data_IF_895541759561
#
_entry.id   IF_895541759561
#
_cell.length_a   1.000
_cell.length_b   1.000
_cell.length_c   1.000
_cell.angle_alpha   90.00
_cell.angle_beta   90.00
_cell.angle_gamma   90.00
#
_symmetry.space_group_name_H-M   'P 1'
#
loop_
_entity.id
_entity.type
_entity.pdbx_description
1 polymer ?
#
# COMPACT_ATOMS: atom_id res chain seq x y z
N UNK A 1 14.27 -16.36 -18.65
CA UNK A 1 13.66 -15.21 -17.68
C UNK A 1 13.37 -13.72 -17.97
N UNK A 2 12.71 -14.04 -18.24
CA UNK A 2 11.70 -12.92 -18.95
C UNK A 2 11.90 -11.81 -18.48
N UNK A 3 11.83 -10.57 -19.38
CA UNK A 3 11.70 -8.85 -18.66
C UNK A 3 10.41 -8.78 -17.81
N UNK A 4 10.65 -8.26 -16.67
CA UNK A 4 10.36 -8.54 -15.53
C UNK A 4 9.30 -6.22 -15.85
N UNK A 5 9.73 -6.07 -16.64
CA UNK A 5 9.23 -4.58 -16.40
C UNK A 5 9.12 -4.15 -17.74
N UNK A 6 8.03 -3.41 -18.61
CA UNK A 6 8.48 -2.66 -19.80
C UNK A 6 9.36 -1.34 -19.63
N UNK A 7 10.02 -1.52 -20.38
CA UNK A 7 11.04 0.07 -20.29
C UNK A 7 9.88 1.15 -20.39
N UNK A 8 10.41 2.34 -19.55
CA UNK A 8 10.14 3.39 -19.17
C UNK A 8 10.64 4.13 -20.38
N UNK A 9 9.78 4.54 -21.38
CA UNK A 9 10.44 5.53 -22.48
C UNK A 9 9.05 6.89 -22.83
N UNK A 10 8.40 6.79 -21.70
CA UNK A 10 7.92 7.88 -21.24
C UNK A 10 8.31 9.11 -21.21
N UNK A 11 7.94 10.57 -21.89
CA UNK A 11 8.82 11.64 -21.62
C UNK A 11 9.14 11.97 -20.33
N UNK A 12 10.01 13.21 -20.18
CA UNK A 12 10.48 13.19 -18.62
C UNK A 12 9.54 14.15 -18.08
N UNK A 13 9.75 14.74 -17.14
CA UNK A 13 8.65 16.13 -16.28
C UNK A 13 9.15 17.47 -17.09
N UNK A 14 8.83 18.18 -17.62
CA UNK A 14 9.28 19.56 -18.01
C UNK A 14 8.84 20.68 -16.99
N UNK A 15 9.25 21.39 -16.28
CA UNK A 15 9.41 22.12 -15.62
C UNK A 15 8.47 23.83 -16.60
N UNK A 16 7.50 24.25 -16.40
CA UNK A 16 6.95 25.58 -17.39
C UNK A 16 7.87 26.72 -17.16
N UNK A 17 8.79 26.65 -17.60
CA UNK A 17 9.88 27.92 -18.22
C UNK A 17 10.21 27.67 -19.28
N UNK A 18 9.73 27.97 -20.58
CA UNK A 18 9.99 28.77 -21.59
C UNK A 18 8.72 28.77 -22.24
N UNK A 19 8.37 29.91 -22.72
CA UNK A 19 7.03 29.98 -23.35
C UNK A 19 7.74 30.13 -24.86
N UNK A 20 8.41 28.66 -25.47
CA UNK A 20 8.78 28.46 -26.89
C UNK A 20 7.49 27.25 -27.54
N UNK A 21 7.22 27.58 -28.46
CA UNK A 21 6.65 27.14 -30.03
C UNK A 21 6.10 25.36 -29.64
N UNK A 22 4.87 25.58 -29.58
CA UNK A 22 3.99 24.06 -30.02
C UNK A 22 4.83 23.48 -30.85
N UNK A 23 6.04 22.45 -30.55
CA UNK A 23 5.91 21.79 -31.87
C UNK A 23 4.98 21.13 -32.16
N UNK A 24 4.10 21.03 -33.24
CA UNK A 24 3.51 20.25 -33.74
C UNK A 24 3.93 19.08 -35.02
N UNK A 25 4.21 18.00 -34.21
CA UNK A 25 4.34 17.27 -34.77
C UNK A 25 3.25 16.06 -34.93
N UNK A 26 3.07 15.95 -35.86
CA UNK A 26 1.51 15.19 -36.35
C UNK A 26 1.48 13.54 -35.59
N UNK A 27 0.85 12.87 -35.09
CA UNK A 27 0.31 11.64 -34.50
C UNK A 27 0.82 11.94 -33.20
N UNK A 28 0.87 12.55 -32.01
CA UNK A 28 0.97 12.24 -30.66
C UNK A 28 -0.19 11.02 -30.48
N UNK A 29 0.37 10.04 -30.35
CA UNK A 29 -0.40 8.61 -29.05
C UNK A 29 -0.33 8.89 -28.61
N UNK A 30 -1.97 8.24 -27.85
CA UNK A 30 -3.37 8.24 -26.65
C UNK A 30 -2.49 8.43 -25.19
N UNK A 31 -1.71 7.93 -25.36
CA UNK A 31 -0.76 7.62 -24.19
C UNK A 31 -0.12 9.28 -23.88
N UNK A 32 0.73 9.37 -24.97
CA UNK A 32 1.24 11.22 -24.78
C UNK A 32 0.27 12.31 -24.56
N UNK A 33 -0.74 12.34 -25.25
CA UNK A 33 -2.46 13.20 -25.31
C UNK A 33 -2.89 12.72 -23.64
N UNK A 34 -2.84 11.92 -22.53
CA UNK A 34 -3.30 11.57 -21.47
C UNK A 34 -2.20 12.43 -20.94
N UNK A 35 -0.82 11.86 -20.86
CA UNK A 35 0.17 12.76 -20.10
C UNK A 35 0.15 14.32 -20.50
N UNK A 36 -0.54 15.28 -21.88
CA UNK A 36 -0.39 16.48 -21.95
C UNK A 36 -1.67 17.03 -20.91
N UNK A 37 -2.78 16.06 -20.71
CA UNK A 37 -4.22 16.73 -19.70
C UNK A 37 -3.33 17.82 -18.86
N UNK A 38 -4.20 18.70 -18.27
CA UNK A 38 -4.43 19.40 -17.33
C UNK A 38 -4.55 18.65 -16.27
N UNK A 39 -4.59 18.40 -14.82
CA UNK A 39 -4.51 17.66 -13.65
C UNK A 39 -5.97 17.12 -13.39
N UNK A 40 -6.75 18.62 -13.62
CA UNK A 40 -8.33 18.42 -12.73
C UNK A 40 -9.17 17.69 -14.53
N UNK A 41 -8.59 17.80 -14.98
CA UNK A 41 -9.39 16.72 -16.76
C UNK A 41 -8.89 15.62 -16.90
N UNK A 42 -7.54 15.45 -16.22
CA UNK A 42 -6.96 13.75 -15.77
C UNK A 42 -7.68 13.11 -14.88
N UNK A 43 -7.73 13.51 -13.17
CA UNK A 43 -8.23 13.11 -12.48
C UNK A 43 -9.86 12.80 -12.78
N UNK A 44 -10.77 13.73 -13.60
CA UNK A 44 -11.86 13.55 -13.69
C UNK A 44 -12.21 12.37 -15.14
N UNK A 45 -11.17 11.75 -15.52
CA UNK A 45 -11.02 10.75 -16.57
C UNK A 45 -10.81 9.67 -15.55
N UNK A 46 -9.73 9.51 -14.66
CA UNK A 46 -9.56 8.80 -14.37
C UNK A 46 -10.19 7.99 -13.18
N UNK A 47 -11.51 9.03 -12.47
CA UNK A 47 -12.15 8.45 -11.68
C UNK A 47 -13.57 8.07 -12.34
N UNK A 48 -14.11 8.52 -13.33
CA UNK A 48 -14.73 8.09 -14.01
C UNK A 48 -14.16 6.13 -14.67
N UNK A 49 -13.14 6.06 -14.92
CA UNK A 49 -12.71 4.69 -15.74
C UNK A 49 -12.92 3.75 -13.91
N UNK A 50 -12.20 4.12 -12.89
CA UNK A 50 -12.08 4.00 -11.87
C UNK A 50 -13.41 3.49 -11.55
N UNK A 51 -14.52 4.30 -11.14
CA UNK A 51 -16.14 3.79 -11.25
C UNK A 51 -16.49 2.30 -12.02
N UNK A 52 -16.29 2.86 -12.97
CA UNK A 52 -16.53 1.53 -13.93
C UNK A 52 -15.61 0.41 -13.67
N UNK A 53 -14.38 0.17 -13.40
CA UNK A 53 -13.58 -0.72 -11.98
C UNK A 53 -14.18 -1.73 -11.41
N UNK A 54 -14.70 0.22 -10.52
CA UNK A 54 -15.60 -0.99 -9.20
C UNK A 54 -16.50 -1.67 -9.26
N UNK A 55 -17.48 -0.97 -10.55
CA UNK A 55 -18.58 -1.85 -10.67
C UNK A 55 -18.16 -2.94 -11.06
N UNK A 56 -17.37 -3.40 -12.11
CA UNK A 56 -16.74 -4.95 -12.53
C UNK A 56 -16.39 -5.64 -11.22
N UNK A 57 -15.56 -5.20 -10.17
CA UNK A 57 -15.04 -5.91 -9.28
C UNK A 57 -16.07 -6.39 -8.19
N UNK A 58 -17.06 -5.53 -7.93
CA UNK A 58 -18.10 -5.48 -7.33
C UNK A 58 -18.77 -6.54 -8.21
N UNK A 59 -19.23 -6.55 -9.35
CA UNK A 59 -20.19 -7.64 -9.92
C UNK A 59 -19.53 -8.91 -10.11
N UNK A 60 -18.15 -9.23 -10.10
CA UNK A 60 -17.23 -10.51 -10.10
C UNK A 60 -17.41 -11.20 -8.86
N UNK A 61 -17.25 -10.39 -7.78
CA UNK A 61 -16.66 -10.95 -6.28
C UNK A 61 -18.31 -10.57 -5.54
N UNK A 62 -19.27 -9.76 -5.86
CA UNK A 62 -20.16 -9.97 -4.95
C UNK A 62 -21.30 -10.44 -5.45
N UNK A 63 -21.46 -10.02 -7.05
CA UNK A 63 -23.32 -10.49 -7.14
C UNK A 63 -23.15 -11.73 -7.79
N UNK A 64 -22.16 -12.40 -8.95
CA UNK A 64 -21.81 -13.39 -9.77
C UNK A 64 -21.39 -14.80 -8.82
N UNK A 65 -20.69 -14.28 -7.08
CA UNK A 65 -20.54 -14.89 -6.39
C UNK A 65 -22.28 -15.85 -5.62
N UNK A 66 -23.43 -14.95 -5.48
CA UNK A 66 -24.27 -15.10 -5.18
C UNK A 66 -23.89 -14.33 -3.90
N UNK A 67 -23.25 -13.27 -2.96
CA UNK A 67 -23.04 -12.90 -1.56
C UNK A 67 -22.39 -14.06 -1.32
N UNK A 68 -21.63 -15.08 -1.95
CA UNK A 68 -21.01 -15.78 -0.58
C UNK A 68 -19.53 -15.61 -0.47
N UNK A 69 -19.08 -15.83 0.58
CA UNK A 69 -17.49 -15.11 0.73
C UNK A 69 -16.95 -16.36 0.96
N UNK A 70 -15.71 -16.43 0.27
CA UNK A 70 -14.86 -17.88 0.56
C UNK A 70 -13.77 -17.07 1.39
N UNK A 71 -13.34 -16.60 0.24
CA UNK A 71 -11.81 -15.84 0.54
C UNK A 71 -12.33 -14.63 1.48
N UNK A 72 -11.97 -14.18 2.69
CA UNK A 72 -12.47 -13.08 3.25
C UNK A 72 -11.80 -11.95 3.42
N UNK A 73 -10.08 -12.13 3.36
CA UNK A 73 -9.54 -10.90 3.39
C UNK A 73 -9.55 -9.92 2.65
N UNK A 74 -8.15 -8.62 3.15
CA UNK A 74 -8.53 -8.09 2.38
C UNK A 74 -7.63 -7.60 1.00
N UNK A 75 -6.41 -8.81 1.02
CA UNK A 75 -5.75 -9.01 0.11
C UNK A 75 -6.15 -9.61 -0.91
N UNK A 76 -6.51 -10.60 -0.82
CA UNK A 76 -7.29 -11.28 -2.11
C UNK A 76 -8.59 -11.71 -2.33
N UNK A 77 -9.43 -11.51 -1.03
CA UNK A 77 -11.17 -11.44 -0.57
C UNK A 77 -11.85 -10.02 -0.80
N UNK A 78 -12.82 -10.84 -0.22
CA UNK A 78 -13.96 -9.61 -0.92
C UNK A 78 -13.68 -8.66 0.51
N UNK A 79 -13.22 -8.82 1.48
CA UNK A 79 -12.86 -7.54 2.04
C UNK A 79 -12.00 -6.15 1.37
N UNK A 80 -11.66 -6.76 0.15
CA UNK A 80 -10.49 -5.84 -0.66
C UNK A 80 -11.60 -5.05 -1.36
N UNK A 81 -12.64 -6.21 -2.23
CA UNK A 81 -14.04 -5.11 -2.30
C UNK A 81 -14.78 -4.18 -1.51
N UNK A 82 -14.58 -4.32 -0.42
CA UNK A 82 -15.40 -3.70 0.59
C UNK A 82 -14.38 -2.03 0.91
N UNK A 83 -12.52 -2.44 0.93
CA UNK A 83 -12.21 -1.54 0.98
C UNK A 83 -12.14 -0.50 -0.52
N UNK A 84 -12.51 -1.15 -1.43
CA UNK A 84 -12.50 -0.70 -2.69
C UNK A 84 -13.71 0.33 -2.44
N UNK A 85 -15.26 0.10 -1.83
CA UNK A 85 -16.33 0.88 -1.76
C UNK A 85 -15.94 2.07 -0.51
N UNK A 86 -15.50 1.34 0.10
CA UNK A 86 -15.20 2.30 1.20
C UNK A 86 -14.38 3.73 0.98
N UNK A 87 -13.29 3.21 -0.13
CA UNK A 87 -12.75 4.35 -0.70
C UNK A 87 -13.13 4.92 -1.74
N UNK A 88 -14.36 4.36 -2.33
CA UNK A 88 -15.37 5.26 -3.49
C UNK A 88 -16.32 6.40 -2.57
N UNK A 89 -16.51 5.81 -1.44
CA UNK A 89 -17.60 6.42 -0.95
C UNK A 89 -16.79 7.84 -0.29
N UNK A 90 -15.37 7.69 -0.19
CA UNK A 90 -14.70 8.76 0.47
C UNK A 90 -14.27 9.89 -0.50
N UNK A 91 -14.60 9.73 -1.90
CA UNK A 91 -14.12 10.23 -3.15
C UNK A 91 -15.52 10.94 -3.61
N UNK A 92 -16.23 10.22 -3.41
CA UNK A 92 -17.82 10.52 -4.19
C UNK A 92 -19.02 11.01 -3.43
N UNK A 93 -18.84 10.51 -1.83
CA UNK A 93 -19.87 10.43 -1.03
C UNK A 93 -21.35 9.95 -1.28
N UNK A 94 -21.04 8.97 -2.40
CA UNK A 94 -21.85 8.01 -2.44
C UNK A 94 -22.45 6.99 -1.02
N UNK A 95 -23.50 7.34 -0.35
CA UNK A 95 -24.03 6.57 0.66
C UNK A 95 -24.46 4.78 0.50
N UNK A 96 -24.56 4.48 -1.18
CA UNK A 96 -24.83 3.54 -1.29
C UNK A 96 -23.30 2.46 -1.81
N UNK A 97 -22.46 3.25 -2.01
CA UNK A 97 -21.31 2.18 -1.62
C UNK A 97 -20.49 2.12 -0.40
N UNK A 98 -20.90 2.93 0.85
CA UNK A 98 -20.42 2.64 2.11
C UNK A 98 -21.72 1.75 2.44
N UNK A 99 -23.09 1.39 1.74
CA UNK A 99 -23.94 0.58 2.49
C UNK A 99 -23.03 -0.84 2.04
N UNK A 100 -23.06 -0.89 1.22
CA UNK A 100 -22.74 -2.37 0.58
C UNK A 100 -21.54 -2.74 0.64
N UNK A 101 -20.40 -1.72 1.17
CA UNK A 101 -19.10 -1.53 2.01
C UNK A 101 -19.79 -2.68 3.50
N UNK A 102 -20.91 -2.00 3.85
CA UNK A 102 -21.06 -2.44 5.48
C UNK A 102 -21.89 -4.26 5.02
N UNK A 103 -22.13 -3.85 4.40
CA UNK A 103 -23.13 -5.31 3.62
C UNK A 103 -22.00 -6.53 3.76
N UNK A 104 -21.09 -6.28 3.00
CA UNK A 104 -20.14 -7.18 2.64
C UNK A 104 -18.74 -7.45 3.71
N UNK A 105 -18.70 -6.33 4.74
CA UNK A 105 -18.05 -6.63 5.67
C UNK A 105 -18.68 -7.57 6.51
N UNK A 106 -19.90 -7.53 6.94
CA UNK A 106 -20.65 -8.64 7.86
C UNK A 106 -20.45 -9.59 7.45
N UNK A 107 -20.53 -10.00 6.06
CA UNK A 107 -20.32 -11.74 5.14
C UNK A 107 -19.01 -11.64 5.63
N UNK A 108 -17.80 -11.23 5.69
CA UNK A 108 -16.18 -11.40 5.50
C UNK A 108 -16.73 -11.65 7.36
N UNK A 109 -16.84 -10.81 8.26
CA UNK A 109 -17.34 -11.24 9.77
C UNK A 109 -17.76 -12.73 9.89
N UNK A 110 -18.62 -13.12 9.30
CA UNK A 110 -19.12 -13.92 9.45
C UNK A 110 -18.38 -15.33 8.87
N UNK A 111 -17.62 -15.25 7.94
CA UNK A 111 -16.62 -16.17 7.45
C UNK A 111 -15.87 -16.52 8.42
N UNK A 112 -15.07 -15.34 8.67
CA UNK A 112 -13.41 -15.40 9.37
C UNK A 112 -13.65 -15.44 10.95
N UNK A 113 -14.93 -16.04 11.45
CA UNK A 113 -15.00 -15.72 13.05
C UNK A 113 -14.18 -17.01 13.80
N UNK A 114 -13.70 -18.15 12.61
CA UNK A 114 -12.83 -19.55 13.00
C UNK A 114 -11.35 -18.94 12.80
N UNK A 115 -11.21 -18.03 12.37
CA UNK A 115 -10.03 -17.72 11.47
C UNK A 115 -8.79 -17.44 12.86
N UNK A 116 -7.75 -17.92 12.39
CA UNK A 116 -6.14 -17.38 13.18
C UNK A 116 -5.65 -16.17 12.82
N UNK A 117 -5.65 -15.91 11.37
CA UNK A 117 -5.28 -14.55 10.99
C UNK A 117 -5.51 -13.41 11.62
N UNK A 118 -4.60 -12.20 12.06
CA UNK A 118 -5.06 -11.10 12.77
C UNK A 118 -4.34 -10.36 12.74
N UNK A 119 -4.33 -9.98 11.34
CA UNK A 119 -3.62 -8.66 10.63
C UNK A 119 -4.90 -8.10 9.83
N UNK A 120 -4.48 -6.45 10.00
CA UNK A 120 -5.61 -5.96 8.94
C UNK A 120 -5.53 -6.26 7.32
N UNK A 121 -4.52 -6.61 6.63
CA UNK A 121 -4.22 -7.26 5.94
C UNK A 121 -5.07 -8.54 5.15
N UNK A 122 -4.33 -9.94 5.85
CA UNK A 122 -4.86 -11.00 5.68
C UNK A 122 -5.79 -11.24 6.78
N UNK A 123 -6.25 -10.79 7.84
CA UNK A 123 -7.03 -11.09 8.92
C UNK A 123 -7.96 -10.74 9.32
N UNK A 124 -8.89 -11.20 10.99
CA UNK A 124 -9.80 -10.85 11.15
C UNK A 124 -10.24 -9.56 12.17
N UNK A 125 -8.74 -8.66 12.09
CA UNK A 125 -8.61 -7.03 12.70
C UNK A 125 -8.79 -6.11 11.68
N UNK A 126 -8.54 -6.67 9.75
CA UNK A 126 -8.98 -6.01 9.01
C UNK A 126 -10.60 -5.76 8.78
N UNK A 127 -11.36 -6.99 9.36
CA UNK A 127 -12.65 -6.98 8.87
C UNK A 127 -13.50 -6.15 10.01
N UNK A 128 -12.58 -6.33 11.32
CA UNK A 128 -13.56 -5.36 12.26
C UNK A 128 -12.93 -4.42 12.44
N UNK A 129 -12.00 -3.61 11.85
CA UNK A 129 -11.21 -2.48 11.78
C UNK A 129 -11.88 -1.48 10.74
N UNK A 130 -12.20 -2.29 9.63
CA UNK A 130 -13.05 -1.58 8.75
C UNK A 130 -14.46 -1.66 9.32
N UNK A 131 -15.10 -2.32 9.22
CA UNK A 131 -16.44 -2.29 9.96
C UNK A 131 -16.57 -1.31 10.55
N UNK A 132 -15.94 -0.98 11.82
CA UNK A 132 -15.80 0.13 12.78
C UNK A 132 -15.82 1.07 12.19
N UNK A 133 -14.42 1.69 11.46
CA UNK A 133 -14.86 2.70 10.54
C UNK A 133 -16.06 3.19 9.74
N UNK A 134 -16.61 2.80 8.93
CA UNK A 134 -17.57 2.50 7.95
C UNK A 134 -19.10 2.53 8.93
N UNK A 135 -18.84 1.95 10.20
CA UNK A 135 -20.37 1.84 10.76
C UNK A 135 -20.52 3.35 11.37
N UNK A 136 -18.80 3.99 11.81
CA UNK A 136 -19.28 5.19 12.46
C UNK A 136 -19.35 6.36 11.56
N UNK A 137 -19.06 5.90 9.79
CA UNK A 137 -19.44 6.84 8.87
C UNK A 137 -21.01 6.88 8.73
N UNK A 138 -21.75 6.25 9.07
CA UNK A 138 -22.97 5.77 8.90
C UNK A 138 -23.61 6.17 10.38
N UNK A 139 -23.25 6.48 11.38
CA UNK A 139 -23.64 7.02 12.50
C UNK A 139 -24.55 6.03 13.38
N UNK A 140 -24.00 4.85 12.62
CA UNK A 140 -24.67 3.48 13.26
C UNK A 140 -23.34 2.98 14.64
N UNK A 141 -24.05 3.46 15.96
CA UNK A 141 -23.47 3.56 17.22
C UNK A 141 -23.30 2.18 18.02
N UNK A 142 -24.64 1.41 17.45
CA UNK A 142 -24.16 -0.13 18.21
C UNK A 142 -23.53 -1.22 17.44
N UNK A 143 -23.44 -0.73 15.42
CA UNK A 143 -22.62 -1.65 14.85
C UNK A 143 -21.06 -1.12 15.13
N UNK A 144 -20.50 -0.40 15.73
CA UNK A 144 -19.68 0.31 15.63
C UNK A 144 -18.69 0.03 17.39
N UNK A 145 -19.81 -0.39 18.47
CA UNK A 145 -19.39 -0.68 19.50
C UNK A 145 -18.88 -2.25 19.38
N UNK A 146 -20.20 -3.03 18.50
CA UNK A 146 -19.74 -4.51 17.80
C UNK A 146 -18.92 -4.72 17.55
N UNK A 147 -18.24 -3.64 16.66
CA UNK A 147 -16.97 -4.32 15.51
C UNK A 147 -15.92 -4.28 16.79
N UNK A 148 -15.64 -2.95 17.23
CA UNK A 148 -14.85 -2.99 18.14
C UNK A 148 -15.11 -3.87 19.31
N UNK A 149 -15.68 -4.51 19.71
CA UNK A 149 -15.74 -5.22 21.04
C UNK A 149 -15.13 -6.73 20.04
N UNK A 150 -15.02 -6.84 19.10
CA UNK A 150 -14.41 -8.09 18.66
C UNK A 150 -13.29 -7.75 17.83
N UNK A 151 -12.71 -6.48 17.77
CA UNK A 151 -11.43 -5.96 17.81
C UNK A 151 -11.04 -6.35 18.70
N UNK A 152 -11.37 -5.96 20.12
CA UNK A 152 -10.79 -5.79 21.54
C UNK A 152 -11.15 -8.01 21.84
N UNK A 153 -11.21 -8.47 21.15
CA UNK A 153 -11.42 -10.15 21.51
C UNK A 153 -9.80 -10.76 21.06
N UNK A 154 -9.91 -10.05 20.21
CA UNK A 154 -8.11 -10.96 19.46
C UNK A 154 -7.37 -11.04 20.30
N UNK A 155 -6.66 -11.93 20.03
CA UNK A 155 -5.54 -12.61 21.24
C UNK A 155 -4.43 -12.70 19.53
N UNK A 156 -3.04 -12.58 20.08
CA UNK A 156 -2.16 -12.90 20.09
C UNK A 156 -1.38 -14.06 20.21
N UNK A 157 -1.14 -15.06 19.32
CA UNK A 157 -0.49 -15.99 20.11
C UNK A 157 0.68 -15.78 19.73
N UNK A 158 1.85 -16.77 21.03
CA UNK A 158 2.95 -16.52 21.07
C UNK A 158 4.26 -16.44 20.06
N UNK A 159 3.56 -17.45 19.23
CA UNK A 159 4.77 -17.82 18.13
C UNK A 159 3.86 -17.28 16.48
N UNK A 160 2.50 -15.97 16.97
CA UNK A 160 3.37 -15.65 15.81
C UNK A 160 4.19 -14.47 15.31
N UNK A 161 4.20 -14.39 13.81
CA UNK A 161 5.66 -13.70 13.33
C UNK A 161 5.69 -12.43 13.52
N UNK A 162 6.36 -11.45 13.21
CA UNK A 162 6.45 -9.76 13.39
C UNK A 162 5.94 -9.19 12.45
N UNK A 163 6.11 -9.44 10.82
CA UNK A 163 5.92 -9.05 9.78
C UNK A 163 4.44 -8.17 9.41
N UNK A 164 4.23 -7.59 8.19
CA UNK A 164 3.10 -6.89 8.46
C UNK A 164 1.68 -7.74 7.72
N UNK A 165 1.75 -8.78 6.91
CA UNK A 165 0.89 -9.68 6.75
C UNK A 165 0.24 -10.31 7.19
N UNK A 166 1.31 -11.14 8.29
CA UNK A 166 0.58 -12.48 9.21
C UNK A 166 0.68 -11.97 10.75
N UNK A 167 1.97 -10.89 10.84
CA UNK A 167 2.71 -10.45 12.50
C UNK A 167 1.84 -9.67 12.95
N UNK A 168 2.34 -9.66 14.11
CA UNK A 168 2.26 -8.46 14.93
C UNK A 168 2.42 -6.81 14.37
N UNK A 169 3.38 -6.62 13.89
CA UNK A 169 2.82 -5.24 12.80
C UNK A 169 1.77 -5.11 12.07
N UNK A 170 1.30 -6.02 11.21
CA UNK A 170 -0.20 -6.00 10.50
C UNK A 170 -1.27 -5.76 11.43
N UNK A 171 -1.23 -6.53 12.82
CA UNK A 171 -2.34 -5.97 14.23
C UNK A 171 -1.96 -4.97 14.46
N UNK A 172 -0.73 -4.75 14.85
CA UNK A 172 -0.23 -3.37 15.26
C UNK A 172 -0.88 -1.65 14.66
N UNK A 173 -0.89 -2.38 13.23
CA UNK A 173 -1.37 -1.51 11.74
C UNK A 173 -2.91 -1.22 11.98
N UNK A 174 -3.66 -2.38 12.36
CA UNK A 174 -4.96 -2.39 12.56
C UNK A 174 -5.29 -1.52 13.80
N UNK A 175 -4.61 -1.64 14.98
CA UNK A 175 -4.95 -0.86 16.06
C UNK A 175 -4.81 1.02 15.96
N UNK A 176 -3.55 1.02 15.05
CA UNK A 176 -2.95 2.40 14.11
C UNK A 176 -4.36 3.18 13.23
N UNK A 177 -4.82 2.52 12.56
CA UNK A 177 -5.96 2.47 11.92
C UNK A 177 -7.28 2.93 12.60
N UNK A 178 -7.66 2.21 13.71
CA UNK A 178 -8.71 2.52 14.29
C UNK A 178 -8.67 3.57 15.21
N UNK A 179 -7.68 3.78 15.75
CA UNK A 179 -7.57 5.36 16.14
C UNK A 179 -7.16 6.67 15.58
N UNK A 180 -6.50 6.09 14.66
CA UNK A 180 -6.71 7.39 13.39
C UNK A 180 -7.90 7.44 13.01
N UNK A 181 -9.18 6.71 12.78
CA UNK A 181 -10.19 7.41 12.08
C UNK A 181 -11.51 7.16 12.99
N UNK A 182 -11.41 6.43 14.06
CA UNK A 182 -12.40 6.46 15.62
C UNK A 182 -12.18 7.27 16.46
N UNK A 183 -10.98 7.79 16.76
CA UNK A 183 -10.41 8.51 18.27
C UNK A 183 -9.37 8.48 18.54
N UNK A 184 -8.48 8.99 19.31
CA UNK A 184 -7.03 8.48 20.60
C UNK A 184 -7.98 7.66 21.17
N UNK A 185 -7.52 6.60 21.53
CA UNK A 185 -7.99 5.57 22.24
C UNK A 185 -9.21 4.65 22.03
N UNK A 186 -9.25 4.29 20.94
CA UNK A 186 -10.23 2.93 20.36
C UNK A 186 -9.85 1.50 20.65
N UNK A 187 -8.55 1.86 20.62
CA UNK A 187 -7.37 0.95 21.21
C UNK A 187 -6.49 1.60 21.75
N UNK A 188 -6.96 1.05 22.94
CA UNK A 188 -5.43 1.66 24.28
C UNK A 188 -4.70 1.49 24.48
N UNK A 189 -3.52 2.46 24.64
CA UNK A 189 -2.04 1.77 24.70
C UNK A 189 -1.99 0.90 26.02
N UNK A 190 -2.65 0.83 26.65
CA UNK A 190 -2.51 -0.16 27.09
C UNK A 190 -1.92 -1.71 26.62
N UNK A 191 -2.44 -2.03 25.46
CA UNK A 191 -2.92 -3.09 24.53
C UNK A 191 -2.16 -2.87 23.51
N UNK A 192 -1.91 -1.85 22.97
CA UNK A 192 -0.44 -1.48 21.95
C UNK A 192 0.47 -1.74 22.32
N UNK A 193 1.18 -1.15 23.36
CA UNK A 193 2.87 -1.02 23.98
C UNK A 193 3.57 -2.20 24.29
N UNK A 194 2.70 -3.26 24.53
CA UNK A 194 2.84 -4.53 24.83
C UNK A 194 3.47 -5.08 23.76
N UNK A 195 2.48 -4.58 22.54
CA UNK A 195 2.89 -5.51 21.32
C UNK A 195 4.31 -4.65 20.48
N UNK A 196 4.54 -3.91 20.87
CA UNK A 196 5.76 -2.73 20.49
C UNK A 196 7.21 -3.50 21.08
N UNK A 197 6.47 -3.74 22.66
CA UNK A 197 8.36 -3.96 23.14
C UNK A 197 8.16 -5.06 22.89
N UNK A 198 7.55 -6.17 22.75
CA UNK A 198 7.72 -7.37 22.11
C UNK A 198 8.30 -7.30 20.45
N UNK A 199 7.98 -6.66 19.91
CA UNK A 199 8.73 -6.65 18.31
C UNK A 199 10.01 -5.99 18.46
N UNK A 200 10.37 -4.67 19.94
CA UNK A 200 11.60 -4.89 19.67
C UNK A 200 12.51 -5.68 20.61
N UNK A 201 12.17 -6.28 21.59
CA UNK A 201 12.63 -7.90 22.24
C UNK A 201 13.08 -8.59 21.41
N UNK A 202 12.41 -8.66 20.79
CA UNK A 202 12.86 -10.12 19.45
C UNK A 202 13.34 -9.41 18.85
N UNK A 203 13.22 -8.31 18.23
CA UNK A 203 14.13 -7.70 17.01
C UNK A 203 15.78 -7.75 17.45
N UNK A 204 15.78 -6.80 18.79
CA UNK A 204 16.87 -7.02 19.20
C UNK A 204 17.71 -8.25 19.86
N UNK A 205 17.07 -9.24 19.78
CA UNK A 205 17.51 -10.61 20.44
C UNK A 205 18.18 -11.19 18.90
N UNK A 206 17.19 -11.07 17.81
CA UNK A 206 18.17 -11.23 16.68
C UNK A 206 18.97 -9.93 15.69
N UNK A 207 18.84 -8.84 16.11
CA UNK A 207 19.86 -7.97 15.67
C UNK A 207 20.93 -7.77 16.38
N UNK A 208 21.95 -7.21 15.44
CA UNK A 208 23.22 -7.00 16.15
C UNK A 208 23.85 -5.32 16.52
N UNK A 209 24.09 -5.16 17.42
CA UNK A 209 24.22 -3.88 17.72
C UNK A 209 25.67 -2.94 16.64
N UNK A 210 25.64 -2.35 16.58
CA UNK A 210 26.55 -1.71 15.16
C UNK A 210 26.42 -2.25 14.01
N UNK A 211 25.96 -2.93 13.48
CA UNK A 211 25.53 -3.78 11.90
C UNK A 211 23.79 -3.49 11.16
N UNK A 212 23.23 -4.24 12.17
CA UNK A 212 21.30 -4.13 12.08
C UNK A 212 20.53 -4.65 13.31
N UNK A 213 20.82 -3.24 14.20
CA UNK A 213 20.02 -3.34 15.20
C UNK A 213 18.68 -4.09 15.71
N UNK A 214 17.73 -4.14 14.77
CA UNK A 214 16.46 -4.77 14.43
C UNK A 214 16.55 -5.76 13.40
N UNK A 215 16.16 -6.76 13.55
CA UNK A 215 16.34 -8.39 12.63
C UNK A 215 15.21 -8.77 13.24
N UNK A 216 14.28 -9.60 11.83
CA UNK A 216 13.56 -10.72 12.17
C UNK A 216 13.19 -11.56 11.06
N UNK A 217 12.33 -12.90 11.12
CA UNK A 217 12.62 -13.65 10.39
C UNK A 217 10.84 -14.01 10.46
N UNK A 218 11.12 -14.47 8.40
CA UNK A 218 9.97 -15.11 8.20
C UNK A 218 9.94 -16.59 7.45
N UNK A 219 9.52 -17.78 7.51
CA UNK A 219 9.32 -18.93 6.67
C UNK A 219 11.02 -18.85 6.88
N UNK A 220 12.14 -19.05 7.50
CA UNK A 220 13.42 -19.43 7.52
C UNK A 220 14.00 -17.91 6.71
N UNK A 221 13.62 -17.14 6.70
CA UNK A 221 14.24 -15.80 5.71
C UNK A 221 13.75 -14.33 6.53
N UNK A 222 15.23 -13.92 6.56
CA UNK A 222 15.49 -12.35 6.84
C UNK A 222 14.99 -11.42 5.79
N UNK A 223 13.84 -11.19 5.52
CA UNK A 223 13.23 -10.41 4.57
C UNK A 223 13.35 -8.85 5.26
N UNK A 224 13.70 -7.86 3.91
CA UNK A 224 13.73 -6.44 3.44
C UNK A 224 12.08 -6.01 3.39
N UNK A 225 11.57 -6.24 3.03
CA UNK A 225 10.67 -5.55 1.83
C UNK A 225 9.37 -5.11 3.21
N UNK A 226 8.30 -4.49 2.29
CA UNK A 226 7.11 -3.88 3.32
C UNK A 226 6.60 -4.93 3.59
N UNK A 227 6.23 -6.15 2.81
CA UNK A 227 5.01 -6.92 3.43
C UNK A 227 5.86 -7.89 4.53
N UNK A 228 6.89 -8.50 4.17
CA UNK A 228 7.43 -9.76 4.89
C UNK A 228 8.49 -9.19 6.17
N UNK A 229 9.05 -8.27 5.68
CA UNK A 229 10.27 -7.82 6.55
C UNK A 229 10.33 -6.24 6.95
N UNK A 230 11.77 -6.10 6.81
CA UNK A 230 12.15 -4.82 8.33
C UNK A 230 11.33 -3.70 7.77
N UNK A 231 11.10 -3.16 6.41
CA UNK A 231 10.70 -2.28 6.19
C UNK A 231 9.23 -2.07 6.60
N UNK A 232 8.65 -3.32 6.21
CA UNK A 232 7.14 -3.21 7.14
C UNK A 232 6.99 -2.75 8.59
N UNK A 233 8.09 -3.61 9.27
CA UNK A 233 7.68 -3.33 10.42
C UNK A 233 8.26 -2.44 11.09
N UNK A 234 9.30 -1.90 10.90
CA UNK A 234 10.28 -0.62 10.82
C UNK A 234 8.76 0.75 10.56
N UNK A 235 8.37 0.60 9.61
CA UNK A 235 6.54 2.18 8.92
C UNK A 235 6.12 1.98 10.52
N UNK A 236 5.54 0.36 10.39
CA UNK A 236 4.41 0.56 12.06
C UNK A 236 5.15 0.93 13.18
N UNK A 237 6.30 0.82 13.66
CA UNK A 237 6.94 1.41 14.31
C UNK A 237 6.67 2.96 14.47
N UNK A 238 7.39 3.69 13.36
CA UNK A 238 7.55 4.68 13.22
C UNK A 238 5.80 5.49 13.09
N UNK A 239 4.61 5.21 13.43
CA UNK A 239 3.30 5.64 13.96
C UNK A 239 2.75 5.23 14.89
N UNK A 240 3.67 4.94 16.11
CA UNK A 240 3.48 4.94 17.64
C UNK A 240 4.37 5.88 18.10
N UNK A 241 4.07 6.25 19.57
CA UNK A 241 5.26 6.71 20.30
C UNK A 241 6.66 6.14 21.20
N UNK A 242 7.48 6.11 20.39
CA UNK A 242 8.99 5.60 20.80
C UNK A 242 9.89 6.15 21.77
N UNK A 243 10.26 5.23 22.63
CA UNK A 243 11.15 5.68 23.61
C UNK A 243 12.54 6.18 22.76
N UNK A 244 13.35 7.26 23.13
CA UNK A 244 14.35 7.26 22.87
C UNK A 244 15.59 6.42 22.12
N UNK A 245 15.92 5.27 23.21
CA UNK A 245 16.92 4.04 21.84
C UNK A 245 15.98 3.30 20.96
N UNK A 246 14.37 3.17 21.70
CA UNK A 246 13.75 2.68 20.02
C UNK A 246 13.54 3.57 18.95
N UNK A 247 13.70 4.96 19.12
CA UNK A 247 13.83 5.45 17.55
C UNK A 247 15.56 5.60 17.37
N UNK A 248 16.91 5.29 17.71
CA UNK A 248 17.56 5.00 17.81
C UNK A 248 18.00 3.68 16.61
N UNK A 249 17.15 2.49 17.29
CA UNK A 249 17.40 1.23 16.68
C UNK A 249 16.69 1.03 15.48
N UNK A 250 15.32 1.80 15.38
CA UNK A 250 14.73 2.18 14.17
C UNK A 250 15.02 3.16 12.96
N UNK A 251 16.29 4.15 13.54
CA UNK A 251 16.97 4.54 12.33
C UNK A 251 18.21 3.82 12.04
N UNK A 252 18.76 2.80 13.12
CA UNK A 252 19.72 2.09 12.56
C UNK A 252 19.58 1.05 11.88
N UNK A 253 18.45 0.35 11.56
CA UNK A 253 17.91 -0.31 11.14
C UNK A 253 17.67 0.22 9.38
N UNK A 254 17.41 1.19 9.67
CA UNK A 254 16.88 1.77 7.82
C UNK A 254 18.22 2.32 7.55
N UNK A 255 18.86 2.81 8.26
CA UNK A 255 20.18 3.09 7.55
C UNK A 255 21.58 1.78 7.63
N UNK A 256 21.22 0.43 7.86
CA UNK A 256 21.62 -0.44 7.82
C UNK A 256 21.24 -0.71 6.24
N UNK A 257 19.91 -0.36 6.20
CA UNK A 257 18.95 -1.13 4.75
C UNK A 257 19.97 -0.21 3.34
N UNK A 258 19.60 1.28 3.49
CA UNK A 258 20.52 1.91 3.20
C UNK A 258 21.38 1.98 2.64
N UNK A 259 22.53 1.50 3.55
CA UNK A 259 23.83 1.68 3.24
C UNK A 259 24.20 -0.17 2.57
N UNK A 260 23.52 -1.11 2.76
CA UNK A 260 23.80 -2.38 1.94
C UNK A 260 22.56 -2.73 1.02
N UNK A 261 21.83 -1.75 -0.38
CA UNK A 261 21.49 -1.11 -1.16
C UNK A 261 22.18 -2.43 -2.28
N UNK A 262 21.65 -2.56 -3.03
CA UNK A 262 22.36 -2.86 -4.50
C UNK A 262 22.86 -1.71 -5.32
N UNK A 263 23.93 -2.11 -6.11
CA UNK A 263 24.52 -0.93 -6.75
C UNK A 263 23.92 -0.12 -7.42
N UNK A 264 22.70 -1.04 -7.95
CA UNK A 264 21.45 -0.38 -9.10
C UNK A 264 20.63 0.65 -7.87
N UNK A 265 20.76 0.78 -6.67
CA UNK A 265 19.98 1.72 -5.75
C UNK A 265 18.83 1.02 -5.19
N UNK A 266 18.52 -0.11 -6.23
CA UNK A 266 17.41 -1.15 -5.55
C UNK A 266 17.61 -2.24 -4.03
N UNK A 267 16.56 -2.52 -3.71
CA UNK A 267 16.96 -3.17 -1.99
C UNK A 267 16.83 -4.63 -1.85
N UNK A 268 17.32 -5.49 -1.30
CA UNK A 268 17.42 -6.44 -1.38
C UNK A 268 15.97 -7.50 -0.86
N UNK A 269 15.38 -8.34 -1.37
CA UNK A 269 14.06 -8.97 -0.75
C UNK A 269 14.45 -9.56 0.59
N UNK A 270 15.83 -9.93 1.02
CA UNK A 270 16.10 -10.66 2.05
C UNK A 270 17.63 -10.73 2.46
N UNK A 271 17.97 -11.14 3.38
CA UNK A 271 19.20 -11.04 4.00
C UNK A 271 20.55 -11.72 2.91
N UNK A 272 21.41 -11.61 2.36
CA UNK A 272 22.14 -12.41 1.34
C UNK A 272 21.78 -12.74 -0.08
N UNK A 273 20.78 -12.09 -0.24
CA UNK A 273 20.15 -11.77 -1.72
C UNK A 273 21.42 -11.05 -2.56
N UNK A 274 21.52 -12.02 -3.72
CA UNK A 274 22.29 -12.10 -4.66
C UNK A 274 21.83 -11.27 -5.57
N UNK A 275 20.30 -10.97 -5.80
CA UNK A 275 19.62 -11.42 -6.98
C UNK A 275 18.48 -9.72 -6.99
N UNK A 276 19.28 -9.07 -7.97
CA UNK A 276 18.46 -7.89 -7.72
C UNK A 276 17.22 -7.85 -9.03
N UNK A 277 16.67 -8.34 -8.63
CA UNK A 277 15.18 -8.32 -9.44
C UNK A 277 13.91 -7.71 -9.21
N UNK A 278 13.26 -7.72 -7.76
CA UNK A 278 12.42 -7.43 -7.97
C UNK A 278 12.39 -6.00 -6.96
N UNK A 279 11.24 -5.34 -8.14
CA UNK A 279 10.81 -3.77 -7.52
C UNK A 279 9.26 -3.63 -7.27
N UNK A 280 8.95 -4.24 -6.49
CA UNK A 280 7.66 -4.24 -6.10
C UNK A 280 7.71 -3.76 -4.46
N UNK A 281 6.43 -3.41 -4.04
CA UNK A 281 5.97 -3.01 -2.48
C UNK A 281 6.28 -4.51 -1.74
N UNK A 282 6.07 -5.19 -1.55
CA UNK A 282 6.26 -6.54 -1.08
C UNK A 282 7.77 -6.88 -0.94
N UNK A 283 8.59 -6.37 -2.19
CA UNK A 283 9.74 -6.63 -1.99
C UNK A 283 10.54 -5.97 -3.23
N UNK A 284 12.03 -5.08 -2.67
CA UNK A 284 12.24 -3.88 -3.18
C UNK A 284 12.36 -2.31 -3.14
N UNK A 285 12.56 -1.51 -3.72
CA UNK A 285 12.63 -0.29 -3.75
C UNK A 285 11.15 0.43 -3.47
N UNK A 286 10.17 -0.16 -4.08
CA UNK A 286 8.89 0.56 -3.78
C UNK A 286 8.20 0.62 -2.20
N UNK A 287 8.33 -0.70 -1.52
CA UNK A 287 7.96 -0.61 -0.01
C UNK A 287 8.96 -0.19 0.98
N UNK A 288 10.51 0.03 0.47
CA UNK A 288 11.37 0.67 0.95
C UNK A 288 11.77 2.10 0.97
N UNK A 289 11.36 2.56 -0.44
CA UNK A 289 10.85 4.00 -0.50
C UNK A 289 9.47 4.75 0.61
N UNK A 290 8.28 4.00 0.35
CA UNK A 290 7.41 4.23 1.47
C UNK A 290 7.85 4.31 2.75
N UNK A 291 8.28 3.53 2.85
CA UNK A 291 9.40 3.59 4.33
C UNK A 291 10.10 4.47 4.63
N UNK A 292 11.08 4.80 3.79
CA UNK A 292 11.71 6.02 4.17
C UNK A 292 11.35 7.35 3.88
N UNK A 293 10.12 7.57 3.12
CA UNK A 293 9.25 9.01 3.79
C UNK A 293 8.37 9.01 4.71
N UNK A 294 8.31 8.01 5.28
CA UNK A 294 7.95 8.40 6.87
C UNK A 294 8.85 8.45 7.58
N UNK A 295 9.84 7.82 7.57
CA UNK A 295 11.22 7.94 7.86
C UNK A 295 11.63 9.54 7.89
N UNK A 296 11.65 9.70 6.74
CA UNK A 296 11.98 11.71 6.39
C UNK A 296 10.72 12.71 7.19
N UNK A 297 9.18 11.84 7.17
CA UNK A 297 8.37 13.03 7.83
C UNK A 297 8.88 13.24 9.57
N UNK A 298 8.88 11.79 10.28
CA UNK A 298 9.21 11.66 11.21
C UNK A 298 10.84 11.59 12.20
N UNK A 299 11.50 11.88 11.39
CA UNK A 299 13.01 12.23 11.90
C UNK A 299 13.96 13.40 11.49
N UNK A 300 12.97 13.74 9.71
CA UNK A 300 13.33 15.06 9.53
C UNK A 300 14.72 14.94 8.88
N UNK A 301 15.53 13.81 8.66
CA UNK A 301 17.20 13.62 8.06
C UNK A 301 17.08 13.56 7.03
N UNK A 302 17.97 14.98 6.25
CA UNK A 302 18.57 14.48 4.78
C UNK A 302 18.67 13.12 4.12
N UNK A 303 19.52 12.23 4.78
CA UNK A 303 19.89 10.80 4.49
C UNK A 303 18.48 10.16 3.91
N UNK A 304 17.37 10.22 4.97
CA UNK A 304 16.20 9.46 4.23
C UNK A 304 15.34 10.05 2.92
N UNK A 305 15.55 11.80 3.44
CA UNK A 305 15.20 12.26 2.03
C UNK A 305 15.44 11.51 0.88
N UNK A 306 16.66 11.62 0.54
CA UNK A 306 17.70 11.38 -0.32
C UNK A 306 17.77 9.92 -0.47
N UNK A 307 16.99 9.10 0.39
CA UNK A 307 17.21 7.70 -0.14
C UNK A 307 15.97 7.36 -0.94
N UNK A 308 14.69 7.76 -0.22
CA UNK A 308 13.38 7.96 -0.57
C UNK A 308 13.24 8.67 -2.19
N UNK A 309 14.15 9.56 -2.49
CA UNK A 309 14.40 9.87 -3.91
C UNK A 309 14.75 8.71 -4.60
N UNK A 310 16.10 8.51 -4.01
CA UNK A 310 16.87 7.86 -4.93
C UNK A 310 16.84 6.02 -5.10
N UNK A 311 15.75 5.89 -4.15
CA UNK A 311 14.35 4.46 -4.35
C UNK A 311 13.09 4.60 -5.16
N UNK A 312 12.92 6.31 -5.88
CA UNK A 312 11.91 6.74 -6.25
C UNK A 312 12.47 6.56 -8.17
N UNK A 313 13.52 7.31 -8.17
CA UNK A 313 14.53 6.96 -9.97
C UNK A 313 14.19 4.81 -9.77
N UNK A 314 14.84 4.25 -9.18
CA UNK A 314 14.96 2.70 -9.18
C UNK A 314 13.03 2.57 -9.61
N UNK A 315 12.15 3.13 -8.97
CA UNK A 315 10.95 2.78 -9.64
C UNK A 315 10.48 3.51 -10.84
N UNK A 316 11.29 4.83 -10.90
CA UNK A 316 10.88 5.54 -12.57
C UNK A 316 11.35 4.54 -13.63
N UNK A 317 12.50 4.19 -13.18
CA UNK A 317 13.09 3.09 -14.45
C UNK A 317 13.17 2.07 -14.57
N UNK A 318 12.50 1.33 -13.38
CA UNK A 318 12.04 -0.50 -13.31
C UNK A 318 11.03 -0.95 -13.07
N UNK A 319 10.33 0.45 -12.16
CA UNK A 319 8.92 0.05 -11.74
C UNK A 319 7.60 0.11 -12.29
N UNK A 320 7.84 0.15 -13.79
CA UNK A 320 6.61 -0.45 -14.79
C UNK A 320 6.50 -1.42 -15.21
N UNK A 321 6.17 -2.01 -13.99
CA UNK A 321 6.22 -3.96 -14.00
C UNK A 321 4.76 -4.67 -14.87
N UNK A 322 5.76 -5.59 -15.43
CA UNK A 322 4.26 -6.68 -16.40
C UNK A 322 3.27 -6.92 -15.63
N UNK A 323 2.59 -6.40 -14.42
CA UNK A 323 1.95 -7.03 -13.68
C UNK A 323 1.11 -5.53 -12.90
N UNK A 324 -0.14 -5.73 -12.90
CA UNK A 324 -1.43 -4.80 -13.06
C UNK A 324 -1.30 -4.47 -11.41
N UNK A 325 -1.74 -5.00 -10.24
CA UNK A 325 -1.94 -5.02 -8.92
C UNK A 325 -0.78 -3.82 -8.09
N UNK A 326 -1.28 -4.04 -6.38
CA UNK A 326 -1.07 -3.30 -5.68
C UNK A 326 0.41 -3.63 -4.88
N UNK A 327 -0.07 -5.37 -4.38
CA UNK A 327 1.33 -6.06 -3.77
C UNK A 327 2.66 -5.94 -4.67
N UNK A 328 3.23 -6.08 -6.22
CA UNK A 328 3.98 -6.16 -6.89
C UNK A 328 3.26 -5.83 -8.73
N UNK A 329 2.56 -4.62 -8.90
CA UNK A 329 2.17 -4.34 -10.22
C UNK A 329 2.76 -2.84 -10.23
N UNK A 330 2.05 -2.38 -11.19
CA UNK A 330 1.96 -0.49 -11.72
C UNK A 330 1.63 0.10 -10.56
N UNK A 331 -0.07 -0.37 -10.12
CA UNK A 331 -1.06 0.31 -9.29
C UNK A 331 -0.14 0.58 -8.32
N UNK A 332 0.36 -0.56 -7.25
CA UNK A 332 1.17 -0.32 -6.36
C UNK A 332 2.50 1.17 -6.57
N UNK A 333 3.28 0.83 -7.12
CA UNK A 333 4.18 1.11 -7.88
C UNK A 333 4.00 2.76 -7.84
N UNK A 334 2.61 3.22 -8.61
CA UNK A 334 2.06 4.75 -7.89
C UNK A 334 2.35 5.32 -7.06
N UNK A 335 2.36 5.07 -5.94
CA UNK A 335 2.37 5.08 -4.68
C UNK A 335 3.66 5.45 -3.93
N UNK A 336 4.73 4.97 -4.55
CA UNK A 336 6.02 5.65 -4.34
C UNK A 336 6.07 7.15 -4.68
N UNK A 337 5.81 7.23 -6.16
CA UNK A 337 5.73 8.83 -6.51
C UNK A 337 4.89 9.89 -5.53
N UNK A 338 3.60 9.52 -5.71
CA UNK A 338 2.53 10.11 -4.84
C UNK A 338 3.26 10.38 -2.84
N UNK A 339 3.95 9.45 -2.61
CA UNK A 339 4.24 9.57 -1.18
C UNK A 339 5.64 10.57 -1.42
N UNK A 340 6.03 10.53 -2.41
CA UNK A 340 7.41 11.91 -2.25
C UNK A 340 6.93 12.89 -3.32
N UNK A 341 5.83 12.93 -3.57
CA UNK A 341 5.00 14.08 -3.85
C UNK A 341 4.91 14.61 -2.91
N UNK A 342 3.69 14.08 -1.84
CA UNK A 342 3.74 14.34 -0.48
C UNK A 342 4.32 14.97 0.15
N UNK A 343 5.32 14.37 0.33
CA UNK A 343 6.74 14.45 1.27
C UNK A 343 7.11 15.41 0.77
N UNK A 344 8.03 15.99 -0.68
CA UNK A 344 8.90 17.21 -1.28
C UNK A 344 8.03 18.09 -1.81
N UNK A 345 6.28 17.84 -2.22
CA UNK A 345 5.80 19.37 -3.28
C UNK A 345 6.32 19.48 -4.32
N UNK A 346 6.98 18.68 -5.10
CA UNK A 346 7.97 18.15 -6.60
C UNK A 346 6.61 17.95 -7.31
N UNK A 347 6.50 19.26 -8.04
CA UNK A 347 5.76 18.11 -9.45
C UNK A 347 6.02 17.52 -10.24
N UNK A 348 7.05 17.09 -10.06
CA UNK A 348 7.77 15.74 -11.21
C UNK A 348 7.47 14.64 -10.47
N UNK A 349 7.23 14.38 -9.56
CA UNK A 349 6.73 12.78 -8.79
C UNK A 349 5.21 12.93 -8.88
N UNK A 350 4.10 13.92 -9.07
CA UNK A 350 3.16 14.14 -9.22
C UNK A 350 3.01 13.80 -10.72
N UNK A 351 3.56 13.99 -11.98
CA UNK A 351 3.87 14.05 -12.93
C UNK A 351 4.18 12.53 -13.40
N UNK A 352 5.29 11.67 -12.93
CA UNK A 352 5.38 10.17 -12.50
C UNK A 352 4.33 9.55 -12.27
N UNK A 353 3.91 9.89 -11.00
CA UNK A 353 2.37 9.18 -10.65
C UNK A 353 1.58 9.07 -11.51
N UNK A 354 1.14 10.41 -12.19
CA UNK A 354 0.01 10.27 -13.61
C UNK A 354 0.74 9.42 -14.49
N UNK A 355 1.92 9.14 -14.99
CA UNK A 355 2.24 8.44 -16.09
C UNK A 355 2.25 7.20 -15.88
N UNK A 356 2.46 6.80 -14.96
CA UNK A 356 2.67 5.15 -14.29
C UNK A 356 0.41 5.33 -14.53
N UNK A 357 -0.65 5.79 -13.96
CA UNK A 357 -1.72 6.03 -14.17
C UNK A 357 -2.15 5.95 -15.88
N UNK A 358 -1.67 6.92 -16.64
CA UNK A 358 -1.81 6.89 -18.04
C UNK A 358 -1.31 5.60 -18.55
N UNK A 359 -0.40 5.11 -18.35
CA UNK A 359 -0.19 3.77 -18.92
C UNK A 359 -1.00 2.74 -18.65
N UNK A 360 -1.27 2.68 -17.21
CA UNK A 360 -2.68 1.83 -17.14
C UNK A 360 -3.51 2.05 -17.13
N UNK A 361 -4.11 3.44 -17.90
CA UNK A 361 -5.39 3.41 -18.20
C UNK A 361 -5.43 3.44 -20.26
N UNK A 362 -4.25 3.36 -20.60
CA UNK A 362 -3.73 2.87 -22.07
C UNK A 362 -4.06 2.14 -22.53
N UNK A 363 -3.05 1.33 -21.74
CA UNK A 363 -2.42 0.03 -22.39
C UNK A 363 -2.86 -1.45 -21.54
N UNK A 364 -3.27 -0.91 -20.11
CA UNK A 364 -3.95 -2.53 -19.37
C UNK A 364 -4.55 -3.56 -19.76
N UNK A 365 -5.43 -3.06 -20.79
CA UNK A 365 -6.69 -4.08 -20.63
C UNK A 365 -6.07 -5.04 -22.20
N UNK A 366 -5.72 -3.93 -23.12
CA UNK A 366 -5.21 -4.75 -24.16
C UNK A 366 -3.80 -5.75 -23.44
N UNK A 367 -3.18 -5.25 -23.21
CA UNK A 367 -1.64 -5.98 -22.22
C UNK A 367 -1.84 -7.48 -21.34
N UNK A 368 -2.96 -6.97 -20.69
CA UNK A 368 -3.52 -8.43 -19.88
C UNK A 368 -4.38 -9.13 -20.63
N UNK A 369 -5.00 -8.57 -21.73
CA UNK A 369 -6.13 -9.68 -22.75
C UNK A 369 -4.84 -10.55 -23.64
N UNK A 370 -3.75 -9.61 -23.66
CA UNK A 370 -2.60 -11.04 -24.98
C UNK A 370 -1.86 -11.59 -24.21
N UNK A 371 -1.80 -11.52 -22.81
CA UNK A 371 -1.09 -11.72 -22.25
C UNK A 371 0.40 -11.14 -21.31
N UNK A 372 0.97 -10.07 -21.84
CA UNK A 372 2.06 -9.66 -21.70
C UNK A 372 1.96 -8.56 -20.29
N UNK A 373 0.65 -8.71 -20.01
CA UNK A 373 0.95 -7.57 -18.37
C UNK A 373 -0.14 -9.23 -17.74
N UNK A 374 0.22 -9.42 -16.29
CA UNK A 374 -0.24 -10.29 -15.57
C UNK A 374 -1.23 -9.58 -14.84
N UNK A 375 -2.55 -10.35 -14.87
CA UNK A 375 -3.57 -9.79 -14.19
C UNK A 375 -4.13 -9.76 -12.67
N UNK A 376 -2.88 -10.92 -12.29
CA UNK A 376 -3.25 -11.40 -10.85
C UNK A 376 -3.57 -12.37 -10.84
N UNK A 377 -3.20 -13.46 -9.81
CA UNK A 377 -3.97 -14.82 -9.77
C UNK A 377 -5.78 -14.66 -9.52
N UNK A 378 -5.87 -13.25 -8.40
CA UNK A 378 -7.16 -13.19 -8.21
C UNK A 378 -7.25 -11.75 -8.78
N UNK A 379 -7.92 -11.77 -9.99
CA UNK A 379 -7.92 -10.48 -11.27
C UNK A 379 -8.67 -9.90 -10.57
N UNK A 380 -9.51 -9.91 -9.67
CA UNK A 380 -10.27 -8.87 -9.07
C UNK A 380 -10.04 -8.18 -7.70
N UNK A 381 -8.89 -9.26 -6.81
CA UNK A 381 -8.44 -8.72 -5.91
C UNK A 381 -8.29 -7.10 -5.98
N UNK A 382 -8.18 -7.00 -4.66
CA UNK A 382 -7.25 -5.53 -3.75
C UNK A 382 -5.94 -5.62 -4.02
N UNK A 383 -5.26 -6.20 -3.99
CA UNK A 383 -3.52 -6.45 -3.47
C UNK A 383 -2.58 -7.36 -5.54
N UNK A 384 -4.00 -8.26 -5.88
CA UNK A 384 -2.83 -8.49 -7.29
C UNK A 384 -4.04 -8.25 -8.04
N UNK A 385 -5.17 -7.92 -8.39
CA UNK A 385 -5.81 -7.47 -9.55
C UNK A 385 -6.36 -5.81 -9.59
N UNK A 386 -7.25 -5.80 -10.68
CA UNK A 386 -7.54 -4.42 -10.93
C UNK A 386 -8.69 -3.49 -10.49
N UNK A 387 -8.99 -4.55 -8.82
CA UNK A 387 -9.33 -3.69 -7.37
C UNK A 387 -8.65 -2.86 -7.07
N UNK A 388 -7.22 -3.36 -6.85
CA UNK A 388 -6.00 -2.12 -6.42
C UNK A 388 -5.67 -1.04 -7.69
N UNK A 389 -5.98 -1.47 -8.97
CA UNK A 389 -6.28 -0.32 -9.92
C UNK A 389 -7.13 0.59 -9.85
N UNK A 390 -8.09 0.47 -9.78
CA UNK A 390 -8.97 1.29 -9.39
C UNK A 390 -9.08 1.72 -8.27
N UNK A 391 -8.68 1.46 -7.28
CA UNK A 391 -8.48 1.86 -5.94
C UNK A 391 -7.27 2.93 -5.65
N UNK A 392 -6.37 2.90 -6.54
CA UNK A 392 -5.05 3.61 -7.10
C UNK A 392 -5.66 4.91 -7.74
N UNK A 393 -6.38 4.57 -8.86
CA UNK A 393 -7.25 5.42 -9.61
C UNK A 393 -8.43 6.57 -8.65
N UNK A 394 -8.91 6.17 -7.67
CA UNK A 394 -9.57 6.86 -7.06
C UNK A 394 -8.66 7.96 -6.17
N UNK A 395 -7.51 6.93 -5.70
CA UNK A 395 -6.97 8.12 -4.85
C UNK A 395 -6.04 9.25 -5.59
N UNK A 396 -5.58 9.24 -6.68
CA UNK A 396 -5.44 9.82 -7.86
C UNK A 396 -6.30 11.06 -7.87
N UNK A 397 -7.59 11.23 -7.53
CA UNK A 397 -8.49 12.76 -7.57
C UNK A 397 -7.88 13.87 -6.62
N UNK A 398 -7.22 13.56 -4.97
CA UNK A 398 -6.45 14.04 -4.12
C UNK A 398 -5.18 13.60 -3.51
N UNK A 399 -4.50 13.95 -4.95
CA UNK A 399 -2.84 12.98 -4.55
C UNK A 399 -2.32 13.47 -3.49
N UNK A 400 -2.40 14.40 -3.25
CA UNK A 400 -1.80 15.17 -1.58
C UNK A 400 -2.55 13.98 -0.49
N UNK A 401 -3.43 13.63 -0.51
CA UNK A 401 -4.53 12.71 0.39
C UNK A 401 -4.36 11.05 0.05
N UNK A 402 -3.20 10.85 -0.91
CA UNK A 402 -3.62 9.43 -1.16
C UNK A 402 -2.02 8.48 -0.31
N UNK A 403 -3.08 7.10 -0.07
CA UNK A 403 -2.12 6.56 0.54
C UNK A 403 -2.10 4.94 0.47
N UNK A 404 -1.22 4.56 0.50
CA UNK A 404 -1.00 2.97 0.03
C UNK A 404 -2.05 2.40 0.82
N UNK A 405 -3.08 1.45 0.19
CA UNK A 405 -3.70 0.74 1.23
C UNK A 405 -3.20 -0.26 2.15
N UNK A 406 -3.42 -0.48 3.27
CA UNK A 406 -3.23 -1.51 4.47
C UNK A 406 -1.56 -1.31 4.39
N UNK A 407 -1.02 0.12 4.41
CA UNK A 407 0.62 0.34 4.14
C UNK A 407 0.67 2.08 5.07
N UNK A 408 0.14 2.69 4.27
CA UNK A 408 0.56 4.11 4.73
C UNK A 408 -0.72 4.97 5.71
N UNK A 409 -0.87 5.56 6.43
CA UNK A 409 -1.52 5.42 7.66
C UNK A 409 -1.82 7.37 7.06
#
# INVERSE_FOLDING_TARGET
>A
MGERFFRNEMPEFLPEETGENETVSADKDSLTKLLSLPYKSFSKKLQRYALSLKDTVVFETWERSGKRVRDYNLYTGVLGTAYLLFKSYQVTRNENDLKLCLEIVEACYCTSRDSERVTFICGHAGVCALGAVAAKLTGDNQLLDRYLTRFHEIRLPSGLPYELLYGRAGYLWACLFLNKHIGKDSVPSSRMRPVVEEIFRSGRQMGERGKCPLMFEWHGKKYWGAAHGLAGIMHVLMHVELEPDEIEDVKGTLSYMIRHRFPSGNYLSSEGSESDRLVHWCHGAPGVALTLVKAAQVFRTDEFVEAAMEAGEVVWNRGLLKRVGICHGISGNTYVFLSLYRLTGKLEYLYRAKAFASFLLDKSEKLISEGKMHGGDRPFSLFEGIGGMAYMFLDMNEPTQALFPGYEL
#
